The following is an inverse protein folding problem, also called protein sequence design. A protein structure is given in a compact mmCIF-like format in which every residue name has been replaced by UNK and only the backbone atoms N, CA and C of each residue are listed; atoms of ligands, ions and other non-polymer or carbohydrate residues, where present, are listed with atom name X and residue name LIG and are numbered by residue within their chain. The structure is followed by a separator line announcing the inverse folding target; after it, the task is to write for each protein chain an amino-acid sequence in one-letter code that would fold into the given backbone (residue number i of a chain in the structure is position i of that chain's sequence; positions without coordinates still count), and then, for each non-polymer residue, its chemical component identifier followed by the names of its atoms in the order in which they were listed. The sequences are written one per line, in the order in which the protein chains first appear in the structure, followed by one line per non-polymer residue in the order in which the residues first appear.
data_IF_193970116940
#
_entry.id   IF_193970116940
#
_cell.length_a   1.000
_cell.length_b   1.000
_cell.length_c   1.000
_cell.angle_alpha   90.00
_cell.angle_beta   90.00
_cell.angle_gamma   90.00
#
_symmetry.space_group_name_H-M   'P 1'
#
loop_
_entity.id
_entity.type
_entity.pdbx_description
1 polymer ?
#
# COMPACT_ATOMS: atom_id res chain seq x y z
N UNK A 1 36.61 -2.62 13.92
CA UNK A 1 35.86 -3.79 13.32
C UNK A 1 34.42 -3.51 12.52
N UNK A 2 34.51 -3.54 11.41
CA UNK A 2 33.31 -3.69 10.63
C UNK A 2 32.01 -4.69 10.46
N UNK A 3 31.12 -4.76 11.81
CA UNK A 3 29.93 -5.40 11.55
C UNK A 3 29.71 -5.94 10.36
N UNK A 4 29.53 -7.30 9.41
CA UNK A 4 29.00 -7.25 7.95
C UNK A 4 27.74 -7.42 8.20
N UNK A 5 27.53 -6.57 7.13
CA UNK A 5 25.47 -6.09 7.06
C UNK A 5 24.91 -7.47 6.23
N UNK A 6 23.94 -7.46 7.54
CA UNK A 6 22.78 -8.89 7.15
C UNK A 6 21.97 -8.08 6.51
N UNK A 7 21.03 -9.43 6.05
CA UNK A 7 19.56 -9.00 5.21
C UNK A 7 18.42 -8.20 6.77
N UNK A 8 18.71 -8.53 7.72
CA UNK A 8 18.31 -7.99 8.78
C UNK A 8 17.95 -6.17 8.83
N UNK A 9 19.81 -6.59 8.95
CA UNK A 9 20.36 -5.15 8.93
C UNK A 9 20.21 -3.80 8.47
N UNK A 10 20.14 -4.51 6.99
CA UNK A 10 19.69 -4.07 5.72
C UNK A 10 18.18 -3.89 5.65
N UNK A 11 17.30 -4.17 5.88
CA UNK A 11 15.79 -3.91 5.79
C UNK A 11 15.09 -2.74 7.00
N UNK A 12 16.80 -2.57 8.20
CA UNK A 12 16.29 -1.56 9.05
C UNK A 12 17.20 -0.49 8.92
N UNK A 13 17.84 -0.28 7.83
CA UNK A 13 18.40 0.93 7.85
C UNK A 13 17.83 1.55 6.29
N UNK A 14 17.22 0.23 5.37
CA UNK A 14 16.66 0.92 3.76
C UNK A 14 15.14 2.03 4.38
N UNK A 15 14.74 2.09 5.05
CA UNK A 15 13.36 3.17 5.35
C UNK A 15 14.09 4.29 5.46
N UNK A 16 15.15 4.62 6.42
CA UNK A 16 15.55 5.49 7.04
C UNK A 16 16.22 6.40 6.56
N UNK A 17 16.96 6.16 5.34
CA UNK A 17 17.71 6.79 4.32
C UNK A 17 16.77 7.57 3.14
N UNK A 18 17.09 8.42 3.48
CA UNK A 18 16.32 9.65 2.00
C UNK A 18 17.10 10.09 0.80
N UNK A 19 18.40 9.04 1.00
CA UNK A 19 19.37 9.80 0.32
C UNK A 19 19.27 8.56 -0.82
N UNK A 20 19.19 8.76 -1.97
CA UNK A 20 18.94 7.67 -3.75
C UNK A 20 20.17 7.07 -3.71
N UNK A 21 21.17 8.17 -4.21
CA UNK A 21 22.94 7.80 -3.80
C UNK A 21 23.28 5.96 -2.80
N UNK A 22 22.79 6.16 -1.38
CA UNK A 22 23.08 5.53 -0.46
C UNK A 22 21.93 4.27 -0.74
N UNK A 23 20.89 4.45 -1.69
CA UNK A 23 20.14 3.14 -1.69
C UNK A 23 20.41 2.98 -3.45
N UNK A 24 20.60 3.15 -4.08
CA UNK A 24 21.81 2.30 -5.20
C UNK A 24 23.08 1.77 -4.85
N UNK A 25 23.18 2.34 -3.56
CA UNK A 25 24.86 1.58 -3.21
C UNK A 25 24.35 0.45 -2.48
N UNK A 26 23.09 0.69 -1.87
CA UNK A 26 22.35 -0.84 -0.84
C UNK A 26 22.24 -1.39 -1.95
N UNK A 27 21.65 -1.21 -3.16
CA UNK A 27 20.22 -2.33 -3.90
C UNK A 27 22.01 -2.58 -4.74
N UNK A 28 22.91 -1.84 -5.50
CA UNK A 28 23.96 -3.05 -5.71
C UNK A 28 24.56 -3.51 -4.97
N UNK A 29 25.12 -3.67 -3.69
CA UNK A 29 25.51 -4.66 -3.06
C UNK A 29 24.59 -5.86 -2.06
N UNK A 30 23.13 -5.61 -2.36
CA UNK A 30 22.37 -6.59 -2.24
C UNK A 30 22.60 -7.77 -3.09
N UNK A 31 22.45 -6.72 -4.76
CA UNK A 31 22.38 -8.08 -5.70
C UNK A 31 23.69 -8.53 -5.43
N UNK A 32 25.06 -8.15 -5.73
CA UNK A 32 26.50 -8.83 -5.59
C UNK A 32 26.85 -9.47 -4.41
N UNK A 33 25.77 -9.39 -3.59
CA UNK A 33 26.10 -10.22 -2.17
C UNK A 33 24.82 -11.51 -2.08
N UNK A 34 24.02 -11.21 -2.74
CA UNK A 34 22.99 -12.21 -3.42
C UNK A 34 21.66 -12.43 -2.40
N UNK A 35 21.71 -11.55 -1.84
CA UNK A 35 20.42 -10.85 -0.97
C UNK A 35 19.10 -10.50 -1.30
N UNK A 36 19.38 -9.85 -2.73
CA UNK A 36 18.31 -10.02 -3.61
C UNK A 36 16.86 -10.99 -3.44
N UNK A 37 17.72 -12.61 -3.67
CA UNK A 37 16.61 -13.24 -3.19
C UNK A 37 16.03 -13.50 -2.17
N UNK A 38 16.16 -12.88 -1.21
CA UNK A 38 15.96 -12.86 0.54
C UNK A 38 14.25 -12.09 0.27
N UNK A 39 13.30 -12.97 0.53
CA UNK A 39 12.00 -11.71 0.25
C UNK A 39 12.03 -10.33 0.95
N UNK A 40 12.40 -10.23 2.20
CA UNK A 40 12.52 -8.95 3.04
C UNK A 40 12.71 -7.35 2.00
N UNK A 41 14.48 -7.83 1.43
CA UNK A 41 15.14 -7.30 0.71
C UNK A 41 14.94 -6.19 -0.29
N UNK A 42 13.85 -7.05 -1.71
CA UNK A 42 13.10 -6.22 -2.17
C UNK A 42 11.99 -5.74 -1.71
N UNK A 43 11.43 -6.54 -1.19
CA UNK A 43 10.15 -5.59 -0.01
C UNK A 43 10.77 -4.09 -0.03
N UNK A 44 11.86 -4.01 1.29
CA UNK A 44 12.08 -2.80 1.83
C UNK A 44 12.89 -1.84 0.70
N UNK A 45 13.49 -2.36 -0.68
CA UNK A 45 13.99 -1.81 -1.74
C UNK A 45 12.76 -0.98 -2.17
N UNK A 46 11.34 -1.73 -2.57
CA UNK A 46 10.15 -1.08 -3.32
C UNK A 46 10.07 -0.28 -2.59
N UNK A 47 9.62 -0.12 -1.18
CA UNK A 47 9.22 0.67 -0.73
C UNK A 47 10.12 1.75 -0.23
N UNK A 48 11.25 2.16 -0.66
CA UNK A 48 12.23 3.44 -0.37
C UNK A 48 12.33 3.50 -1.87
N UNK A 49 12.43 3.08 -2.59
CA UNK A 49 12.35 3.62 -4.62
C UNK A 49 10.92 4.45 -4.24
N UNK A 50 9.85 3.45 -4.13
CA UNK A 50 8.84 4.28 -3.94
C UNK A 50 8.36 5.45 -3.20
N UNK A 51 8.99 5.63 -1.86
CA UNK A 51 8.69 6.87 -1.06
C UNK A 51 9.88 8.26 -1.72
N UNK A 52 11.03 7.62 -2.48
CA UNK A 52 11.74 8.58 -3.47
C UNK A 52 11.11 8.89 -4.50
N UNK A 53 10.12 8.36 -4.87
CA UNK A 53 9.36 8.71 -5.90
C UNK A 53 9.84 8.40 -7.41
N UNK A 54 10.47 6.94 -7.30
CA UNK A 54 11.51 6.48 -8.11
C UNK A 54 11.03 5.39 -8.75
N UNK A 55 9.67 5.36 -9.20
CA UNK A 55 8.51 4.10 -9.36
C UNK A 55 9.20 3.49 -10.01
N UNK A 56 10.10 3.36 -11.18
CA UNK A 56 10.44 2.68 -12.08
C UNK A 56 11.10 1.39 -11.49
N UNK A 57 11.98 2.38 -10.80
CA UNK A 57 13.01 1.32 -9.67
C UNK A 57 12.20 0.24 -8.73
N UNK A 58 11.12 0.92 -8.07
CA UNK A 58 10.30 -0.09 -6.99
C UNK A 58 9.69 -1.06 -7.86
N UNK A 59 8.94 -1.11 -8.95
CA UNK A 59 8.38 -1.43 -9.67
C UNK A 59 9.36 -2.86 -10.48
N UNK A 60 10.53 -2.55 -11.16
CA UNK A 60 11.61 -3.39 -11.12
C UNK A 60 12.06 -4.21 -10.31
N UNK A 61 12.47 -3.59 -9.11
CA UNK A 61 12.90 -4.77 -7.96
C UNK A 61 11.21 -5.61 -7.37
N UNK A 62 10.34 -5.17 -7.63
CA UNK A 62 9.16 -5.91 -7.23
C UNK A 62 9.27 -7.06 -8.27
N UNK A 63 9.03 -6.66 -9.72
CA UNK A 63 8.69 -7.50 -11.12
C UNK A 63 10.07 -9.30 -10.75
N UNK A 64 11.39 -8.26 -10.53
CA UNK A 64 12.35 -9.32 -10.67
C UNK A 64 12.76 -10.08 -9.47
N UNK A 65 11.86 -9.68 -8.55
CA UNK A 65 11.42 -10.74 -7.24
C UNK A 65 11.31 -11.88 -7.60
N UNK A 66 11.51 -13.11 -7.27
CA UNK A 66 11.07 -14.51 -7.60
C UNK A 66 9.91 -15.35 -6.58
N UNK A 67 9.99 -14.66 -5.92
CA UNK A 67 9.22 -14.96 -4.40
C UNK A 67 8.40 -13.92 -4.07
N UNK A 68 7.49 -13.48 -4.58
CA UNK A 68 6.85 -12.74 -4.08
C UNK A 68 5.47 -13.02 -2.94
N UNK A 69 5.55 -11.77 -1.76
CA UNK A 69 4.60 -12.31 -0.95
C UNK A 69 3.43 -11.06 -0.99
N UNK A 70 2.83 -11.08 0.03
CA UNK A 70 1.51 -10.00 0.49
C UNK A 70 2.60 -8.91 1.02
N UNK A 71 3.49 -8.95 1.29
CA UNK A 71 4.06 -7.86 1.99
C UNK A 71 4.87 -7.08 0.55
N UNK A 72 5.17 -7.78 -0.25
CA UNK A 72 5.70 -7.02 -1.29
C UNK A 72 4.68 -6.58 -2.54
N UNK A 73 3.00 -7.10 -2.39
CA UNK A 73 2.20 -6.93 -2.67
C UNK A 73 1.66 -5.37 -2.54
N UNK A 74 1.51 -5.14 -1.11
CA UNK A 74 0.94 -4.21 -0.56
C UNK A 74 2.24 -2.90 -0.65
N UNK A 75 3.48 -3.51 -0.52
CA UNK A 75 4.59 -2.19 -0.50
C UNK A 75 4.24 -1.66 -1.75
N UNK A 76 4.38 -2.05 -3.46
CA UNK A 76 4.40 -1.57 -4.71
C UNK A 76 2.60 -0.78 -4.69
N UNK A 77 1.62 -1.34 -4.07
CA UNK A 77 -0.13 -1.20 -4.36
C UNK A 77 -0.14 0.07 -3.87
N UNK A 78 1.32 0.43 -2.41
CA UNK A 78 0.85 1.39 -1.35
C UNK A 78 1.52 2.76 -2.04
N UNK A 79 2.54 2.31 -2.97
CA UNK A 79 4.04 3.02 -3.46
C UNK A 79 3.34 3.70 -4.92
N UNK A 80 2.62 2.64 -5.74
CA UNK A 80 1.53 3.21 -6.76
C UNK A 80 0.61 4.70 -6.21
N UNK A 81 0.01 4.09 -5.14
CA UNK A 81 -1.61 4.88 -5.01
C UNK A 81 -0.87 6.16 -4.19
N UNK A 82 0.32 6.24 -3.28
CA UNK A 82 0.93 7.33 -2.92
C UNK A 82 1.76 7.99 -3.86
N UNK A 83 2.02 7.74 -4.80
CA UNK A 83 2.64 8.88 -5.84
C UNK A 83 1.65 8.92 -6.71
N UNK A 84 0.24 8.77 -6.55
CA UNK A 84 -0.82 9.01 -7.57
C UNK A 84 -1.14 8.15 -9.34
N UNK A 85 -0.04 7.38 -9.26
CA UNK A 85 -0.46 6.02 -10.13
C UNK A 85 -1.50 5.31 -9.70
N UNK A 86 -2.44 5.74 -9.16
CA UNK A 86 -3.91 4.73 -8.92
C UNK A 86 -4.33 3.85 -10.17
N UNK A 87 -4.58 4.11 -11.69
CA UNK A 87 -4.87 3.48 -12.17
C UNK A 87 -3.99 1.68 -12.36
N UNK A 88 -2.67 2.03 -12.57
CA UNK A 88 -1.68 1.19 -11.98
C UNK A 88 -1.69 0.72 -10.67
N UNK A 89 -2.31 0.75 -9.49
CA UNK A 89 -2.34 0.39 -8.26
C UNK A 89 -3.18 -0.32 -8.04
N UNK A 90 -4.35 0.04 -9.33
CA UNK A 90 -5.58 -0.99 -9.24
C UNK A 90 -5.17 -2.12 -10.18
N UNK A 91 -4.55 -1.67 -11.12
CA UNK A 91 -4.33 -2.92 -11.64
C UNK A 91 -3.30 -4.35 -11.70
N UNK A 92 -2.28 -3.62 -10.86
CA UNK A 92 -2.00 -4.30 -9.70
C UNK A 92 -2.72 -5.09 -8.53
N UNK A 93 -3.72 -4.41 -7.91
CA UNK A 93 -4.46 -4.78 -7.40
C UNK A 93 -5.42 -6.40 -8.00
N UNK A 94 -5.65 -5.98 -9.31
CA UNK A 94 -6.20 -6.80 -9.92
C UNK A 94 -5.25 -8.66 -10.43
N UNK A 95 -3.98 -8.01 -10.28
CA UNK A 95 -2.90 -9.28 -11.07
C UNK A 95 -2.94 -9.70 -9.55
N UNK A 96 -2.85 -9.20 -8.19
CA UNK A 96 -2.74 -9.45 -7.16
C UNK A 96 -3.61 -10.96 -7.08
N UNK A 97 -5.01 -10.37 -7.47
CA UNK A 97 -6.35 -11.58 -7.03
C UNK A 97 -5.86 -12.75 -8.07
N UNK A 98 -5.78 -12.09 -8.76
CA UNK A 98 -5.32 -13.46 -10.16
C UNK A 98 -4.34 -14.57 -10.03
N UNK A 99 -3.37 -14.00 -8.83
CA UNK A 99 -1.87 -14.66 -8.37
C UNK A 99 -2.60 -15.49 -7.30
N UNK A 100 -4.06 -15.68 -6.42
CA UNK A 100 -4.33 -16.12 -5.74
C UNK A 100 -3.67 -15.23 -4.47
N UNK A 101 -3.04 -14.30 -4.08
CA UNK A 101 -3.31 -13.49 -2.80
C UNK A 101 -4.31 -12.96 -2.46
N UNK A 102 -4.69 -13.40 -1.34
CA UNK A 102 -5.82 -12.69 -0.68
C UNK A 102 -5.77 -11.25 0.11
N UNK A 103 -6.17 -9.88 -0.40
CA UNK A 103 -6.40 -9.04 0.02
C UNK A 103 -6.55 -8.70 1.69
N UNK A 104 -5.26 -8.03 1.97
CA UNK A 104 -5.94 -7.92 3.74
C UNK A 104 -6.26 -6.29 3.68
N UNK A 105 -6.56 -6.08 5.48
CA UNK A 105 -6.90 -4.22 5.64
C UNK A 105 -5.83 -3.10 4.75
N UNK A 106 -4.71 -3.62 4.95
CA UNK A 106 -3.39 -2.84 4.37
C UNK A 106 -3.51 -2.13 2.87
N UNK A 107 -4.21 -3.48 1.85
CA UNK A 107 -4.27 -3.85 0.63
C UNK A 107 -5.90 -2.73 0.46
N UNK A 108 -6.64 -2.93 1.17
CA UNK A 108 -8.11 -2.60 0.89
C UNK A 108 -7.67 -0.85 1.45
N UNK A 109 -7.18 -0.28 2.74
CA UNK A 109 -7.25 1.08 2.45
C UNK A 109 -6.62 1.55 1.51
N UNK A 110 -5.61 0.71 0.58
CA UNK A 110 -4.63 1.32 -0.49
C UNK A 110 -5.70 1.68 -1.93
N UNK A 111 -6.57 0.27 -1.88
CA UNK A 111 -7.36 0.62 -3.16
C UNK A 111 -8.53 1.37 -2.92
N UNK A 112 -8.77 2.11 -1.22
CA UNK A 112 -9.93 3.25 -1.42
C UNK A 112 -9.77 4.23 -1.29
N UNK A 113 -7.72 4.26 -1.28
CA UNK A 113 -7.36 5.81 -1.53
C UNK A 113 -7.46 6.22 -2.53
N UNK A 114 -7.28 5.04 -3.85
CA UNK A 114 -7.03 5.06 -5.08
C UNK A 114 -7.94 5.44 -5.66
N UNK A 115 -9.40 4.86 -5.37
CA UNK A 115 -10.81 5.12 -5.66
C UNK A 115 -11.37 6.25 -5.47
N UNK A 116 -10.73 6.79 -4.64
CA UNK A 116 -10.44 8.02 -3.85
C UNK A 116 -10.66 9.67 -4.68
N UNK A 117 -8.98 9.10 -4.67
CA UNK A 117 -8.39 9.98 -5.81
C UNK A 117 -8.54 9.93 -7.22
N UNK A 118 -9.39 9.06 -7.65
CA UNK A 118 -10.09 8.64 -9.08
C UNK A 118 -11.34 9.71 -8.97
N UNK A 119 -11.88 9.51 -7.76
CA UNK A 119 -13.26 10.14 -7.62
C UNK A 119 -14.64 8.60 -8.51
N UNK A 120 -13.86 7.28 -8.26
CA UNK A 120 -14.66 6.51 -9.21
C UNK A 120 -15.35 5.69 -8.19
N UNK A 121 -16.80 6.27 -7.93
CA UNK A 121 -18.00 5.37 -6.87
C UNK A 121 -17.90 4.06 -7.46
N UNK A 122 -18.44 3.74 -8.87
CA UNK A 122 -18.51 2.44 -9.21
C UNK A 122 -17.52 1.17 -8.59
N UNK A 123 -16.37 1.50 -8.45
CA UNK A 123 -15.01 0.96 -7.73
C UNK A 123 -14.94 0.46 -6.51
N UNK A 124 -15.63 1.70 -5.85
CA UNK A 124 -14.98 1.80 -4.22
C UNK A 124 -16.16 1.15 -4.16
N UNK A 125 -17.78 1.33 -4.32
CA UNK A 125 -19.06 0.14 -4.07
C UNK A 125 -18.08 -1.44 -4.30
N UNK A 126 -17.25 -1.42 -5.39
CA UNK A 126 -17.23 -2.69 -5.63
C UNK A 126 -16.23 -3.41 -4.27
N UNK A 127 -15.02 -2.25 -4.13
CA UNK A 127 -14.04 -2.69 -2.80
C UNK A 127 -15.62 -2.60 -1.36
N UNK A 128 -16.08 -2.33 -1.28
CA UNK A 128 -16.80 -2.13 -0.37
C UNK A 128 -17.48 -3.15 -0.37
N UNK A 129 -18.31 -3.62 -1.52
CA UNK A 129 -18.63 -5.49 -1.54
C UNK A 129 -17.64 -6.16 -1.07
N UNK A 130 -16.69 -6.49 -1.59
CA UNK A 130 -15.40 -7.05 -0.83
C UNK A 130 -15.07 -6.94 0.27
N UNK A 131 -15.28 -6.03 1.09
CA UNK A 131 -15.18 -5.75 2.59
C UNK A 131 -16.24 -5.99 3.08
N UNK A 132 -17.53 -5.95 2.80
CA UNK A 132 -18.39 -7.12 3.37
C UNK A 132 -19.17 -8.66 3.27
N UNK A 133 -17.65 -9.16 2.20
CA UNK A 133 -17.86 -10.42 1.97
C UNK A 133 -16.87 -10.73 2.72
N UNK A 134 -16.01 -10.19 3.72
CA UNK A 134 -14.72 -10.23 4.54
C UNK A 134 -14.86 -9.93 6.03
N UNK A 135 -14.52 -10.05 6.77
CA UNK A 135 -14.77 -9.22 8.50
C UNK A 135 -13.44 -8.38 8.46
N UNK A 136 -13.82 -7.44 7.51
CA UNK A 136 -12.64 -6.32 7.32
C UNK A 136 -13.64 -4.73 8.48
N UNK A 137 -14.82 -4.82 8.00
CA UNK A 137 -15.89 -3.74 8.27
C UNK A 137 -15.50 -3.72 9.72
N UNK A 138 -14.87 -4.48 10.83
CA UNK A 138 -14.64 -4.26 12.30
C UNK A 138 -13.41 -3.36 12.45
N UNK A 139 -12.39 -3.09 11.35
CA UNK A 139 -11.44 -2.48 11.44
C UNK A 139 -11.55 -1.28 11.04
N UNK A 140 -11.35 -0.28 12.04
CA UNK A 140 -11.56 1.49 12.06
C UNK A 140 -11.02 1.63 11.02
N UNK A 141 -9.49 1.63 10.62
CA UNK A 141 -8.85 1.55 9.62
C UNK A 141 -9.20 1.57 7.95
N UNK A 142 -10.30 0.55 8.02
CA UNK A 142 -11.11 0.16 6.86
C UNK A 142 -12.21 0.72 6.62
N UNK A 143 -12.78 1.27 7.81
CA UNK A 143 -14.21 1.53 7.82
C UNK A 143 -14.32 3.32 7.37
N UNK A 144 -13.18 3.78 8.37
CA UNK A 144 -12.51 5.51 8.25
C UNK A 144 -12.02 5.32 6.58
N UNK A 145 -10.92 4.71 5.90
CA UNK A 145 -11.05 4.76 4.75
C UNK A 145 -12.31 4.37 3.72
N UNK A 146 -13.51 3.59 4.05
CA UNK A 146 -14.21 3.82 3.35
C UNK A 146 -15.04 4.97 2.97
N UNK A 147 -15.54 5.76 4.33
CA UNK A 147 -16.21 6.44 4.71
C UNK A 147 -15.64 8.02 3.79
N UNK A 148 -14.09 7.95 3.65
CA UNK A 148 -13.11 8.89 3.19
C UNK A 148 -13.30 9.01 1.63
N UNK A 149 -13.37 7.50 1.28
CA UNK A 149 -13.42 6.85 -0.35
C UNK A 149 -15.22 7.70 -0.67
N UNK A 150 -15.92 7.50 0.15
CA UNK A 150 -17.28 7.93 -0.45
C UNK A 150 -17.08 9.30 -0.31
N UNK A 151 -16.71 10.21 0.44
CA UNK A 151 -16.92 11.41 0.73
C UNK A 151 -16.42 12.10 -0.30
N UNK A 152 -14.90 11.81 -1.19
CA UNK A 152 -14.25 12.43 -2.15
C UNK A 152 -15.22 11.84 -3.44
N UNK A 153 -15.91 10.65 -3.05
CA UNK A 153 -16.71 10.79 -4.40
C UNK A 153 -17.91 11.41 -4.55
N UNK A 154 -18.46 12.21 -3.18
CA UNK A 154 -19.70 13.01 -3.43
C UNK A 154 -20.63 12.12 -3.31
N UNK A 155 -20.36 10.87 -2.76
CA UNK A 155 -21.72 10.25 -1.92
C UNK A 155 -22.04 10.35 -0.62
N UNK A 156 -21.81 11.70 0.09
CA UNK A 156 -21.60 11.98 1.53
C UNK A 156 -22.44 11.41 2.19
N UNK A 157 -23.87 10.84 1.92
CA UNK A 157 -25.19 10.42 2.17
C UNK A 157 -24.58 8.81 2.63
N UNK A 158 -24.04 8.53 1.96
CA UNK A 158 -23.55 6.92 2.44
C UNK A 158 -21.99 7.08 3.44
N UNK A 159 -21.12 7.89 3.53
CA UNK A 159 -20.02 8.57 4.02
C UNK A 159 -21.09 8.69 5.45
N UNK A 160 -21.72 9.22 5.59
CA UNK A 160 -22.33 10.04 7.04
C UNK A 160 -23.44 8.45 7.97
N UNK A 161 -23.74 7.82 6.83
CA UNK A 161 -24.41 6.08 6.95
C UNK A 161 -23.72 5.30 8.16
N UNK A 162 -22.54 5.35 7.27
CA UNK A 162 -20.96 4.35 7.51
C UNK A 162 -20.76 4.90 8.89
N UNK A 163 -20.30 6.43 8.89
CA UNK A 163 -19.69 6.80 9.76
C UNK A 163 -21.01 7.00 11.49
N UNK A 164 -21.99 6.96 11.06
CA UNK A 164 -22.62 6.30 12.15
C UNK A 164 -22.79 5.27 13.20
N UNK A 165 -22.81 3.60 11.91
CA UNK A 165 -22.59 2.43 12.38
C UNK A 165 -21.55 2.36 12.50
N UNK A 166 -20.42 3.08 12.71
CA UNK A 166 -18.97 3.13 13.46
C UNK A 166 -19.42 2.63 14.99
N UNK A 167 -18.72 1.79 15.65
CA UNK A 167 -19.23 1.55 17.26
C UNK A 167 -17.79 1.95 17.71
N UNK A 168 -17.27 2.68 17.50
CA UNK A 168 -15.69 3.30 17.88
C UNK A 168 -15.37 4.43 16.87
N UNK A 169 -15.35 5.65 16.95
CA UNK A 169 -14.50 6.60 16.53
C UNK A 169 -13.19 7.49 16.81
N UNK A 170 -12.30 7.80 16.11
CA UNK A 170 -11.22 8.67 16.81
C UNK A 170 -11.25 9.67 15.96
N UNK A 171 -9.90 10.40 16.26
CA UNK A 171 -9.96 11.72 15.39
C UNK A 171 -9.71 11.58 13.99
N UNK A 172 -9.04 10.81 13.49
CA UNK A 172 -8.92 10.66 12.19
C UNK A 172 -10.17 10.18 11.56
N UNK A 173 -11.20 9.49 12.55
CA UNK A 173 -12.79 9.60 11.77
C UNK A 173 -13.38 10.93 11.66
N UNK A 174 -13.10 11.35 12.46
CA UNK A 174 -14.05 12.81 12.35
C UNK A 174 -13.74 13.63 11.59
N UNK A 175 -12.40 13.84 11.28
CA UNK A 175 -11.18 14.38 10.38
C UNK A 175 -11.64 14.45 8.78
N UNK A 176 -12.07 12.88 8.41
CA UNK A 176 -12.02 12.86 7.56
C UNK A 176 -13.73 12.86 7.26
N UNK A 177 -14.65 12.58 7.84
CA UNK A 177 -15.74 12.74 7.66
C UNK A 177 -16.13 14.36 7.33
N UNK A 178 -15.58 15.64 8.37
CA UNK A 178 -15.22 16.45 8.19
C UNK A 178 -14.81 17.55 6.68
N UNK A 179 -13.30 16.74 6.70
CA UNK A 179 -12.68 16.90 5.33
C UNK A 179 -13.45 16.87 3.59
N UNK A 180 -14.25 15.73 4.25
CA UNK A 180 -15.23 15.01 3.21
C UNK A 180 -15.73 15.84 2.24
#
# INVERSE_FOLDING_TARGET
SGTRLNSSTLVSLIPVSDHLMLIYGIHGYSLKSGFSSHESVPTALTTVYSKLKEIESARKVFDESPDKSLASWNAMISGYTQNGLTEDAISLFREMQKSEFSPNPITITCILSACAQLGTLSLGNWVHGLVRSTDFESSIYVSTALIGMYSKCGSIGEARRLFDLMPKKNEVTWNTMISG
#
